data_IF_512440377119
#
_entry.id   IF_512440377119
#
_cell.length_a   1.000
_cell.length_b   1.000
_cell.length_c   1.000
_cell.angle_alpha   90.00
_cell.angle_beta   90.00
_cell.angle_gamma   90.00
#
_symmetry.space_group_name_H-M   'P 1'
#
loop_
_entity.id
_entity.type
_entity.pdbx_description
1 polymer ?
#
# COMPACT_ATOMS: atom_id res chain seq x y z
N UNK A 1 2.01 -55.12 -37.83
CA UNK A 1 1.41 -53.80 -38.56
C UNK A 1 2.45 -53.57 -39.08
N UNK A 2 2.99 -53.34 -40.65
CA UNK A 2 4.16 -52.61 -40.94
C UNK A 2 4.01 -50.80 -41.30
N UNK A 3 4.34 -50.54 -40.56
CA UNK A 3 4.50 -48.72 -40.00
C UNK A 3 5.71 -48.12 -41.14
N UNK A 4 5.68 -46.91 -41.62
CA UNK A 4 5.95 -46.47 -42.34
C UNK A 4 5.80 -44.46 -42.11
N UNK A 5 6.81 -44.29 -42.76
CA UNK A 5 6.93 -42.42 -42.32
C UNK A 5 6.42 -41.80 -43.70
N UNK A 6 5.50 -41.11 -43.02
CA UNK A 6 4.76 -39.83 -44.14
C UNK A 6 5.11 -38.74 -44.32
N UNK A 7 5.21 -37.94 -45.23
CA UNK A 7 5.23 -36.55 -45.08
C UNK A 7 3.68 -35.95 -45.14
N UNK A 8 3.07 -35.85 -44.42
CA UNK A 8 1.61 -34.51 -44.92
C UNK A 8 1.45 -33.53 -45.69
N UNK A 9 0.62 -34.03 -46.52
CA UNK A 9 0.01 -33.24 -47.90
C UNK A 9 0.40 -31.94 -47.32
N UNK A 10 -0.47 -31.20 -45.96
CA UNK A 10 -0.61 -30.36 -46.32
C UNK A 10 0.52 -29.47 -45.37
N UNK A 11 1.22 -29.97 -43.97
CA UNK A 11 2.38 -29.20 -43.14
C UNK A 11 3.87 -29.84 -43.42
N UNK A 12 3.52 -30.99 -44.00
CA UNK A 12 4.75 -31.15 -44.13
C UNK A 12 5.94 -32.08 -43.26
N UNK A 13 5.11 -32.11 -42.28
CA UNK A 13 5.35 -32.95 -41.02
C UNK A 13 5.11 -34.23 -41.41
N UNK A 14 6.40 -35.30 -40.94
CA UNK A 14 6.56 -36.48 -41.03
C UNK A 14 5.63 -37.47 -39.72
N UNK A 15 4.63 -38.28 -39.90
CA UNK A 15 4.47 -38.72 -39.12
C UNK A 15 4.28 -40.62 -39.43
N UNK A 16 4.16 -41.38 -38.75
CA UNK A 16 3.89 -42.53 -39.01
C UNK A 16 2.48 -43.04 -39.44
N UNK A 17 2.38 -43.69 -40.47
CA UNK A 17 1.14 -44.46 -41.18
C UNK A 17 1.60 -45.95 -41.56
N UNK A 18 0.49 -46.80 -41.41
CA UNK A 18 0.25 -48.02 -41.87
C UNK A 18 0.63 -48.31 -43.92
N UNK A 19 1.38 -49.23 -43.78
CA UNK A 19 1.59 -49.45 -45.18
C UNK A 19 0.37 -49.89 -46.14
N UNK A 20 -0.80 -50.07 -45.52
CA UNK A 20 -1.72 -50.51 -46.46
C UNK A 20 -2.45 -49.57 -46.50
N UNK A 21 -2.62 -48.34 -45.87
CA UNK A 21 -3.34 -47.29 -45.84
C UNK A 21 -2.89 -46.58 -47.01
N UNK A 22 -0.91 -46.38 -46.78
CA UNK A 22 -0.68 -46.05 -48.25
C UNK A 22 -1.22 -46.44 -49.35
N UNK A 23 -0.85 -47.95 -49.52
CA UNK A 23 -1.44 -48.09 -50.75
C UNK A 23 -2.59 -48.26 -50.93
N UNK A 24 -3.68 -48.25 -50.01
CA UNK A 24 -5.04 -47.98 -50.11
C UNK A 24 -4.93 -46.11 -51.10
N UNK A 25 -4.17 -45.67 -50.87
CA UNK A 25 -4.39 -43.93 -50.60
C UNK A 25 -3.67 -44.11 -52.03
N UNK A 26 -2.51 -44.84 -52.30
CA UNK A 26 -1.84 -44.44 -53.74
C UNK A 26 -2.94 -44.95 -54.60
N UNK A 27 -3.41 -46.19 -54.08
CA UNK A 27 -4.45 -46.67 -55.32
C UNK A 27 -5.96 -45.65 -55.85
N UNK A 28 -6.26 -44.81 -54.88
CA UNK A 28 -7.51 -43.77 -55.26
C UNK A 28 -7.13 -42.83 -55.47
N UNK A 29 -5.74 -42.24 -55.10
CA UNK A 29 -5.09 -40.64 -55.04
C UNK A 29 -5.44 -39.95 -54.08
N UNK A 30 -5.37 -40.33 -52.74
CA UNK A 30 -5.78 -39.77 -51.59
C UNK A 30 -4.91 -39.24 -50.99
N UNK A 31 -4.69 -37.93 -50.68
CA UNK A 31 -3.42 -37.06 -49.77
C UNK A 31 -3.83 -37.87 -48.56
N UNK A 32 -2.55 -37.81 -47.79
CA UNK A 32 -2.34 -38.14 -46.58
C UNK A 32 -1.85 -36.79 -45.77
N UNK A 33 -2.73 -36.81 -44.51
CA UNK A 33 -2.54 -35.72 -43.40
C UNK A 33 -2.65 -36.57 -41.96
N UNK A 34 -1.54 -35.72 -41.55
CA UNK A 34 -1.17 -36.34 -40.13
C UNK A 34 -2.31 -35.91 -38.75
N UNK A 35 -3.19 -35.19 -39.68
CA UNK A 35 -4.21 -35.15 -38.57
C UNK A 35 -5.57 -34.81 -39.04
N UNK A 36 -7.04 -35.04 -38.10
CA UNK A 36 -8.03 -33.83 -38.80
C UNK A 36 -8.24 -32.77 -38.78
N UNK A 37 -7.61 -32.20 -38.41
CA UNK A 37 -7.29 -30.95 -38.64
C UNK A 37 -6.22 -30.55 -39.87
N UNK A 38 -5.46 -30.80 -39.86
CA UNK A 38 -4.92 -30.81 -41.67
C UNK A 38 -5.44 -31.59 -42.68
N UNK A 39 -6.43 -32.49 -42.58
CA UNK A 39 -7.78 -32.58 -43.54
C UNK A 39 -8.29 -31.56 -44.24
N UNK A 40 -8.89 -31.11 -42.25
CA UNK A 40 -9.53 -30.16 -43.05
C UNK A 40 -9.08 -28.84 -43.42
N UNK A 41 -7.76 -28.51 -42.97
CA UNK A 41 -7.16 -27.21 -43.39
C UNK A 41 -7.23 -27.20 -45.22
N UNK A 42 -6.69 -28.53 -45.22
CA UNK A 42 -6.26 -28.90 -47.07
C UNK A 42 -7.39 -28.84 -47.83
N UNK A 43 -8.31 -28.81 -46.92
CA UNK A 43 -9.96 -29.33 -47.97
C UNK A 43 -9.94 -27.84 -47.58
N UNK A 44 -9.93 -26.54 -46.95
CA UNK A 44 -10.64 -25.43 -47.23
C UNK A 44 -9.90 -24.53 -48.58
N UNK A 45 -11.31 -23.88 -49.32
CA UNK A 45 -10.42 -23.06 -50.24
C UNK A 45 -10.03 -21.77 -49.82
N UNK A 46 -8.56 -21.75 -50.80
CA UNK A 46 -7.72 -20.50 -49.98
C UNK A 46 -7.99 -19.90 -51.41
N UNK A 47 -7.99 -18.42 -51.16
CA UNK A 47 -7.73 -16.97 -52.04
C UNK A 47 -6.47 -16.61 -51.86
N UNK A 48 -5.85 -16.78 -53.08
CA UNK A 48 -4.82 -15.67 -53.26
C UNK A 48 -5.20 -14.67 -53.11
N UNK A 49 -4.35 -13.58 -52.46
CA UNK A 49 -4.62 -12.48 -52.09
C UNK A 49 -3.54 -11.22 -52.35
N UNK A 50 -3.29 -9.82 -53.10
CA UNK A 50 -2.45 -9.23 -52.92
C UNK A 50 -2.44 -8.36 -51.67
N UNK A 51 -1.23 -7.66 -50.70
CA UNK A 51 -0.89 -7.03 -49.54
C UNK A 51 -1.54 -5.75 -50.24
N UNK A 52 -2.99 -5.38 -49.23
CA UNK A 52 -3.68 -4.05 -49.22
C UNK A 52 -2.30 -2.87 -48.85
N UNK A 53 -0.94 -3.11 -48.71
CA UNK A 53 -0.29 -2.29 -47.95
C UNK A 53 0.75 -1.78 -49.58
N UNK A 54 0.21 -0.26 -50.37
CA UNK A 54 1.26 -0.52 -51.49
C UNK A 54 2.27 -0.55 -51.42
N UNK A 55 3.31 -0.49 -50.67
CA UNK A 55 4.29 -0.26 -50.58
C UNK A 55 5.07 -1.90 -49.97
N UNK A 56 3.86 -2.86 -50.43
CA UNK A 56 4.49 -4.57 -50.39
C UNK A 56 3.84 -5.50 -51.45
N UNK A 57 4.36 -5.74 -52.57
CA UNK A 57 3.33 -6.80 -53.54
C UNK A 57 3.63 -7.99 -53.25
N UNK A 58 3.53 -8.37 -51.61
CA UNK A 58 3.53 -9.81 -51.05
C UNK A 58 1.99 -10.59 -51.29
N UNK A 59 2.31 -11.89 -52.63
CA UNK A 59 0.54 -12.73 -52.51
C UNK A 59 0.81 -13.40 -51.30
N UNK A 60 -0.16 -13.43 -50.73
CA UNK A 60 -0.63 -14.57 -49.60
C UNK A 60 -1.82 -15.24 -49.57
N UNK A 61 -2.09 -16.29 -49.41
CA UNK A 61 -3.50 -16.93 -49.47
C UNK A 61 -4.15 -16.58 -47.76
N UNK A 62 -5.90 -16.68 -48.51
CA UNK A 62 -6.89 -16.68 -46.63
C UNK A 62 -7.96 -17.79 -47.13
N UNK A 63 -8.43 -17.86 -46.37
CA UNK A 63 -9.63 -18.90 -46.51
C UNK A 63 -10.91 -17.45 -46.74
N UNK A 64 -11.75 -18.08 -47.64
CA UNK A 64 -13.28 -17.12 -48.03
C UNK A 64 -13.94 -16.14 -46.66
N UNK A 65 -13.60 -17.31 -45.76
CA UNK A 65 -14.20 -16.57 -44.30
C UNK A 65 -13.26 -15.37 -43.53
N UNK A 66 -11.81 -15.33 -44.00
CA UNK A 66 -10.91 -14.68 -43.65
C UNK A 66 -11.10 -13.29 -44.38
N UNK A 67 -11.43 -13.22 -45.23
CA UNK A 67 -11.77 -12.48 -46.15
C UNK A 67 -12.02 -10.97 -45.67
N UNK A 68 -11.38 -9.99 -44.87
CA UNK A 68 -12.50 -9.05 -44.36
C UNK A 68 -13.59 -8.64 -45.68
N UNK A 69 -14.77 -7.81 -45.24
CA UNK A 69 -16.07 -7.30 -46.26
C UNK A 69 -14.93 -6.54 -47.60
N UNK A 70 -14.70 -5.37 -46.86
CA UNK A 70 -14.10 -4.25 -47.48
C UNK A 70 -12.54 -5.39 -48.75
N UNK A 71 -12.54 -6.39 -48.81
CA UNK A 71 -11.56 -6.75 -49.55
C UNK A 71 -10.27 -6.91 -49.29
N UNK A 72 -9.94 -5.81 -48.19
CA UNK A 72 -8.46 -5.01 -48.04
C UNK A 72 -7.87 -6.01 -46.99
N UNK A 73 -6.77 -7.44 -47.34
CA UNK A 73 -6.25 -7.63 -47.02
C UNK A 73 -4.63 -7.72 -46.51
N UNK A 74 -4.26 -7.75 -45.64
CA UNK A 74 -2.83 -7.69 -45.71
C UNK A 74 -1.91 -8.62 -45.31
N UNK A 75 -0.43 -9.20 -45.44
CA UNK A 75 0.27 -10.37 -45.12
C UNK A 75 0.59 -10.21 -44.24
N UNK A 76 0.54 -9.69 -43.08
CA UNK A 76 1.41 -9.61 -42.43
C UNK A 76 0.83 -8.11 -40.61
N UNK A 77 0.75 -8.83 -39.72
CA UNK A 77 0.30 -7.35 -38.91
C UNK A 77 0.73 -6.35 -38.81
N UNK A 78 2.49 -6.18 -39.45
CA UNK A 78 3.00 -5.15 -39.70
C UNK A 78 2.86 -4.24 -40.80
N UNK A 79 2.28 -4.90 -42.18
CA UNK A 79 1.75 -4.06 -43.31
C UNK A 79 0.62 -3.99 -42.97
N UNK A 80 -0.16 -4.06 -42.05
CA UNK A 80 -1.70 -4.17 -41.53
C UNK A 80 -1.14 -2.24 -40.57
N UNK A 81 0.01 -2.80 -39.90
CA UNK A 81 0.23 -1.45 -39.08
C UNK A 81 0.53 -0.56 -39.41
N UNK A 82 1.47 -0.31 -40.64
CA UNK A 82 1.79 0.52 -41.71
C UNK A 82 1.02 1.21 -42.41
N UNK A 83 0.01 1.53 -42.60
CA UNK A 83 -0.89 1.42 -43.30
C UNK A 83 -2.34 2.04 -42.33
N UNK A 84 -2.36 1.53 -41.24
CA UNK A 84 -3.14 1.86 -40.10
C UNK A 84 -2.65 3.57 -39.48
N UNK A 85 -0.85 3.13 -39.12
CA UNK A 85 -0.57 4.39 -38.80
C UNK A 85 -0.74 5.65 -39.50
N UNK A 86 -0.33 5.38 -40.65
CA UNK A 86 -0.49 6.33 -41.73
C UNK A 86 -1.80 7.39 -42.11
N UNK A 87 -2.69 5.93 -41.93
CA UNK A 87 -4.27 6.60 -42.18
C UNK A 87 -4.94 7.45 -40.61
N UNK A 88 -3.97 7.07 -39.51
CA UNK A 88 -4.20 7.72 -38.15
C UNK A 88 -4.04 9.27 -37.92
N UNK A 89 -4.56 10.07 -37.50
CA UNK A 89 -4.23 11.19 -37.15
C UNK A 89 -3.25 11.08 -36.15
N UNK A 90 -1.71 11.54 -36.51
CA UNK A 90 -1.00 12.03 -35.24
C UNK A 90 -1.25 12.92 -34.20
N UNK A 91 -1.40 12.13 -33.10
CA UNK A 91 -2.52 13.04 -31.93
C UNK A 91 -0.56 13.78 -31.68
N UNK A 92 -0.85 15.35 -31.27
CA UNK A 92 0.49 16.18 -30.93
C UNK A 92 0.81 15.69 -29.60
N UNK A 93 1.68 15.55 -28.87
CA UNK A 93 1.30 14.91 -27.12
C UNK A 93 1.42 16.37 -26.61
N UNK A 94 0.14 16.37 -25.42
CA UNK A 94 0.09 17.64 -24.56
C UNK A 94 1.44 17.77 -23.93
N UNK A 95 1.79 19.20 -24.04
CA UNK A 95 2.80 19.36 -23.47
C UNK A 95 2.50 19.77 -22.17
N UNK A 96 3.20 19.00 -20.74
CA UNK A 96 2.74 20.07 -19.54
C UNK A 96 4.09 20.43 -19.08
N UNK A 97 3.91 21.75 -18.05
CA UNK A 97 4.95 22.56 -17.47
C UNK A 97 5.55 21.51 -16.71
N UNK A 98 6.54 21.56 -15.86
CA UNK A 98 7.48 20.96 -14.87
C UNK A 98 7.02 21.66 -13.47
N UNK A 99 6.24 21.22 -12.68
CA UNK A 99 6.36 21.89 -11.22
C UNK A 99 7.74 22.41 -10.61
N UNK A 100 8.68 21.75 -11.00
CA UNK A 100 10.20 21.67 -10.52
C UNK A 100 10.68 22.99 -10.69
N UNK A 101 10.96 22.78 -12.32
CA UNK A 101 11.87 23.78 -13.17
C UNK A 101 11.57 24.61 -14.20
N UNK A 102 9.83 24.43 -14.07
CA UNK A 102 9.20 24.90 -15.31
C UNK A 102 9.68 24.85 -17.00
N UNK A 103 10.60 23.43 -17.32
CA UNK A 103 10.43 23.35 -18.49
C UNK A 103 9.16 22.62 -19.34
N UNK A 104 9.40 22.95 -20.02
CA UNK A 104 7.87 21.95 -21.04
C UNK A 104 8.60 20.23 -21.48
N UNK A 105 7.44 19.68 -21.28
CA UNK A 105 7.51 18.15 -21.55
C UNK A 105 6.59 16.98 -21.52
N UNK A 106 6.58 16.25 -22.54
CA UNK A 106 5.79 14.89 -22.74
C UNK A 106 5.50 14.08 -21.62
N UNK A 107 4.20 12.81 -21.94
CA UNK A 107 3.93 11.70 -21.83
C UNK A 107 3.42 11.75 -20.38
N UNK A 108 3.49 11.18 -19.17
CA UNK A 108 2.80 10.23 -18.20
C UNK A 108 3.37 11.09 -16.95
N UNK A 109 4.08 10.85 -16.86
CA UNK A 109 5.37 11.94 -15.61
C UNK A 109 4.72 13.08 -15.40
N UNK A 110 5.21 13.51 -13.85
CA UNK A 110 4.81 14.48 -13.60
C UNK A 110 5.68 15.67 -13.61
N UNK A 111 7.27 14.87 -13.29
CA UNK A 111 8.23 16.22 -13.73
C UNK A 111 8.64 15.31 -14.78
N UNK A 112 9.73 16.72 -15.54
CA UNK A 112 10.53 16.42 -16.76
C UNK A 112 11.37 15.73 -16.71
N UNK A 113 12.12 15.44 -15.73
CA UNK A 113 13.46 14.43 -15.63
C UNK A 113 12.72 13.85 -13.78
N UNK A 114 14.23 12.83 -14.03
CA UNK A 114 14.29 12.37 -12.11
C UNK A 114 14.91 13.20 -11.42
N UNK A 115 15.85 14.23 -11.99
CA UNK A 115 16.25 15.25 -11.28
C UNK A 115 15.51 16.14 -10.70
N UNK A 116 14.12 16.52 -11.70
CA UNK A 116 12.94 17.25 -11.21
C UNK A 116 12.29 16.72 -9.83
N UNK A 117 12.11 15.48 -9.75
CA UNK A 117 11.68 14.96 -8.52
C UNK A 117 11.85 15.46 -7.52
N UNK A 118 10.88 15.83 -6.58
CA UNK A 118 11.03 16.24 -5.07
C UNK A 118 12.39 15.30 -4.47
N UNK A 119 13.00 16.16 -3.43
CA UNK A 119 14.23 15.22 -3.04
C UNK A 119 13.85 14.52 -1.97
N UNK A 120 12.34 14.52 -1.28
CA UNK A 120 11.41 13.79 -0.26
C UNK A 120 12.16 12.24 -0.78
N UNK A 121 11.72 12.25 -2.22
CA UNK A 121 11.66 11.21 -2.86
C UNK A 121 12.98 10.61 -3.60
N UNK A 122 14.03 11.11 -3.45
CA UNK A 122 15.30 11.08 -3.98
C UNK A 122 16.31 10.42 -2.59
N UNK A 123 16.12 10.18 -1.77
CA UNK A 123 16.87 10.34 -0.62
C UNK A 123 17.74 8.75 -0.26
N UNK A 124 18.87 8.99 -0.49
CA UNK A 124 19.94 7.09 -0.75
C UNK A 124 19.34 7.00 0.49
N UNK A 125 20.07 4.98 0.73
CA UNK A 125 19.71 4.13 1.91
C UNK A 125 20.71 4.57 2.91
N UNK A 126 21.78 5.22 2.86
CA UNK A 126 22.38 5.41 3.84
C UNK A 126 22.13 6.58 4.35
N UNK A 127 21.62 7.82 3.91
CA UNK A 127 20.71 8.58 4.25
C UNK A 127 19.81 8.22 5.61
N UNK A 128 18.92 7.44 4.76
CA UNK A 128 17.67 6.81 5.68
C UNK A 128 18.16 6.68 7.05
N UNK A 129 18.98 5.39 6.71
CA UNK A 129 19.59 5.01 8.13
C UNK A 129 20.23 6.22 9.33
N UNK A 130 20.93 6.85 8.70
CA UNK A 130 21.70 7.93 9.65
C UNK A 130 20.27 8.97 10.21
N UNK A 131 19.45 9.01 9.33
CA UNK A 131 18.12 9.75 10.06
C UNK A 131 17.76 9.17 11.38
N UNK A 132 17.45 7.80 10.77
CA UNK A 132 17.01 6.52 11.85
C UNK A 132 17.82 6.43 12.96
N UNK A 133 19.16 6.75 13.38
CA UNK A 133 20.15 6.59 14.07
C UNK A 133 20.33 7.71 14.73
N UNK A 134 20.05 9.10 14.07
CA UNK A 134 19.93 10.57 14.90
C UNK A 134 19.05 10.90 15.60
N UNK A 135 17.33 9.94 14.88
CA UNK A 135 16.40 10.24 15.76
C UNK A 135 16.32 9.29 16.75
N UNK A 136 17.14 8.15 16.80
CA UNK A 136 17.37 7.33 18.25
C UNK A 136 18.32 8.00 18.80
N UNK A 137 19.15 8.91 18.93
CA UNK A 137 20.56 9.29 19.79
C UNK A 137 19.29 10.37 20.36
N UNK A 138 18.76 10.91 19.91
CA UNK A 138 17.94 12.15 20.59
C UNK A 138 16.61 11.75 21.04
N UNK A 139 15.77 10.42 20.96
CA UNK A 139 14.66 10.20 21.90
C UNK A 139 14.71 8.94 22.36
N UNK A 140 15.83 8.30 22.15
CA UNK A 140 15.85 6.74 22.50
C UNK A 140 14.57 5.36 22.10
N UNK A 141 14.61 5.82 20.97
CA UNK A 141 13.30 5.29 20.35
C UNK A 141 13.43 5.27 18.76
N UNK A 142 12.74 4.52 18.27
CA UNK A 142 12.51 4.63 16.57
C UNK A 142 11.52 5.42 16.54
N UNK A 143 11.50 6.21 14.61
CA UNK A 143 10.51 6.93 14.69
C UNK A 143 9.22 5.88 14.38
N UNK A 144 7.83 6.91 14.54
CA UNK A 144 6.54 6.45 14.48
C UNK A 144 6.60 6.62 12.31
N UNK A 145 6.10 6.39 11.91
CA UNK A 145 5.73 6.29 10.93
C UNK A 145 5.25 8.15 10.13
N UNK A 146 4.35 8.29 11.27
CA UNK A 146 3.85 9.94 11.21
C UNK A 146 4.77 10.70 11.87
N UNK A 147 5.93 10.19 12.44
CA UNK A 147 6.84 11.04 12.88
C UNK A 147 8.35 11.36 11.62
N UNK A 148 8.37 10.11 10.78
CA UNK A 148 9.54 10.25 9.53
C UNK A 148 8.37 10.17 8.45
N UNK A 149 9.44 11.80 7.89
CA UNK A 149 8.77 12.44 6.57
C UNK A 149 9.33 11.47 5.74
N UNK A 150 10.77 10.56 5.40
CA UNK A 150 10.91 9.86 4.07
C UNK A 150 10.26 8.53 4.63
N UNK A 151 9.36 8.20 5.16
CA UNK A 151 9.44 6.56 5.39
C UNK A 151 8.63 6.17 3.72
N UNK A 152 8.23 6.89 2.89
CA UNK A 152 7.95 5.95 1.31
C UNK A 152 9.43 5.80 0.66
N UNK A 153 10.34 6.31 0.93
CA UNK A 153 11.79 6.32 0.58
C UNK A 153 12.29 5.08 1.07
N UNK A 154 12.09 4.94 2.12
CA UNK A 154 12.45 3.97 3.19
C UNK A 154 11.76 2.59 2.90
N UNK A 155 10.40 2.74 2.58
CA UNK A 155 9.88 1.14 2.19
C UNK A 155 9.99 0.92 0.94
N UNK A 156 9.88 2.33 -0.07
CA UNK A 156 10.86 1.76 -1.62
C UNK A 156 12.27 1.40 -1.67
N UNK A 157 13.35 1.40 -1.14
CA UNK A 157 14.82 1.26 -0.83
C UNK A 157 14.66 -0.09 -0.35
N UNK A 158 13.80 -0.32 0.90
CA UNK A 158 14.03 -1.44 1.78
C UNK A 158 13.09 -2.75 1.94
N UNK A 159 12.33 -1.85 0.79
CA UNK A 159 10.82 -3.15 0.52
C UNK A 159 9.77 -2.84 1.79
N UNK A 160 10.40 -3.00 3.10
CA UNK A 160 9.36 -2.58 4.15
C UNK A 160 10.13 -1.68 4.81
N UNK A 161 9.52 -0.69 6.08
CA UNK A 161 9.91 0.16 7.60
C UNK A 161 10.91 -1.09 8.17
N UNK A 162 10.48 -2.18 8.35
CA UNK A 162 11.13 -2.93 9.41
C UNK A 162 12.25 -3.26 8.65
N UNK A 163 12.53 -3.77 7.56
CA UNK A 163 13.66 -3.93 6.73
C UNK A 163 14.37 -2.51 7.32
N UNK A 164 14.23 -0.91 6.94
CA UNK A 164 14.82 -0.17 7.14
C UNK A 164 15.70 0.07 8.55
N UNK A 165 14.54 -0.39 9.47
CA UNK A 165 14.83 -0.55 10.93
C UNK A 165 16.39 -1.20 11.34
N UNK A 166 15.84 -2.57 10.76
CA UNK A 166 16.81 -3.73 10.65
C UNK A 166 18.25 -3.09 10.41
N UNK A 167 18.34 -2.44 9.47
CA UNK A 167 19.36 -1.89 8.42
C UNK A 167 19.92 -0.44 9.23
N UNK A 168 19.41 -0.18 10.13
CA UNK A 168 19.54 0.60 10.93
C UNK A 168 20.41 0.21 12.16
N UNK A 169 20.20 -0.73 12.24
CA UNK A 169 20.98 -1.97 13.76
C UNK A 169 19.94 -1.98 14.80
N UNK A 170 18.69 -1.93 13.99
CA UNK A 170 17.36 -1.49 15.70
C UNK A 170 16.49 -2.63 15.28
N UNK A 171 16.01 -2.97 16.74
CA UNK A 171 14.56 -3.98 16.83
C UNK A 171 13.51 -3.71 16.10
N UNK A 172 12.86 -4.17 14.88
CA UNK A 172 11.72 -3.81 14.28
C UNK A 172 10.82 -4.22 14.84
N UNK A 173 9.25 -3.57 15.13
CA UNK A 173 7.93 -3.98 15.91
C UNK A 173 7.27 -4.73 14.74
N UNK A 174 8.04 -6.46 14.55
CA UNK A 174 7.11 -7.27 13.14
C UNK A 174 5.22 -7.06 13.76
N UNK A 175 4.76 -7.44 14.64
CA UNK A 175 3.78 -7.23 14.96
C UNK A 175 2.88 -6.38 16.04
N UNK A 176 1.90 -5.81 15.67
CA UNK A 176 1.13 -4.67 16.25
C UNK A 176 0.92 -5.27 17.90
N UNK A 177 1.04 -4.47 18.81
CA UNK A 177 0.83 -4.65 20.37
C UNK A 177 1.49 -5.97 20.52
N UNK A 178 2.41 -6.88 20.07
CA UNK A 178 3.28 -7.86 21.00
C UNK A 178 4.22 -7.46 21.68
N UNK A 179 4.94 -6.10 21.20
CA UNK A 179 5.98 -5.53 22.45
C UNK A 179 5.35 -4.85 23.25
N UNK A 180 5.57 -5.17 24.71
CA UNK A 180 5.14 -4.55 25.79
C UNK A 180 6.08 -3.90 26.23
N UNK A 181 6.07 -2.38 27.06
CA UNK A 181 7.22 -1.72 27.39
C UNK A 181 6.98 -0.99 28.94
N UNK A 182 8.02 -1.04 29.36
CA UNK A 182 7.94 -0.42 30.86
C UNK A 182 8.16 0.67 30.96
N UNK A 183 7.37 2.05 31.55
CA UNK A 183 7.35 3.42 31.52
C UNK A 183 8.56 3.21 32.98
N UNK A 184 9.32 4.63 32.82
CA UNK A 184 10.31 5.23 33.29
C UNK A 184 9.86 4.75 35.32
N UNK A 185 8.86 4.68 35.81
CA UNK A 185 8.10 4.48 37.14
C UNK A 185 7.85 2.87 37.31
N UNK A 186 8.37 2.12 36.28
CA UNK A 186 7.94 0.67 36.37
C UNK A 186 6.60 0.31 35.62
N UNK A 187 5.90 1.17 35.34
CA UNK A 187 4.69 0.83 34.80
C UNK A 187 4.68 -0.07 33.43
N UNK A 188 3.69 -0.87 33.26
CA UNK A 188 3.77 -1.87 32.14
C UNK A 188 2.53 -1.35 31.29
N UNK A 189 3.11 -1.02 29.78
CA UNK A 189 2.15 -0.32 29.30
C UNK A 189 2.12 -1.54 28.09
N UNK A 190 0.91 -1.57 27.03
CA UNK A 190 0.72 -2.29 26.61
C UNK A 190 0.95 -1.44 25.03
N UNK A 191 1.01 -0.06 24.98
CA UNK A 191 1.64 0.53 23.88
C UNK A 191 2.63 1.52 23.99
N UNK A 192 3.49 1.72 23.13
CA UNK A 192 4.71 2.64 23.27
C UNK A 192 3.84 3.95 23.37
N UNK A 193 3.16 4.15 22.86
CA UNK A 193 2.51 5.73 23.20
C UNK A 193 1.92 5.94 24.63
N UNK A 194 1.37 4.94 25.20
CA UNK A 194 1.09 4.85 26.39
C UNK A 194 2.33 4.82 27.65
N UNK A 195 3.45 4.77 26.89
CA UNK A 195 4.90 4.56 27.67
C UNK A 195 5.44 6.12 27.65
N UNK A 196 4.92 6.47 26.30
CA UNK A 196 5.52 7.83 26.15
C UNK A 196 4.74 8.89 27.09
N UNK A 197 2.79 8.79 27.26
CA UNK A 197 2.15 9.37 28.02
C UNK A 197 2.19 9.03 29.55
N UNK A 198 2.83 7.71 29.99
CA UNK A 198 3.43 7.47 31.26
C UNK A 198 4.49 8.20 32.01
N UNK A 199 5.78 8.22 31.01
CA UNK A 199 7.20 8.35 30.87
C UNK A 199 6.70 10.19 31.24
N UNK A 200 5.76 10.93 30.46
CA UNK A 200 5.99 12.38 30.87
C UNK A 200 5.52 12.52 31.92
N UNK A 201 3.93 12.01 32.32
CA UNK A 201 3.38 12.57 33.56
C UNK A 201 4.16 11.76 35.37
N UNK A 202 5.03 11.16 34.95
CA UNK A 202 6.00 10.81 35.55
C UNK A 202 7.18 11.96 35.98
N UNK A 203 7.53 12.11 34.68
CA UNK A 203 8.33 13.38 34.52
C UNK A 203 8.14 15.15 35.07
N UNK A 204 6.78 15.07 34.96
CA UNK A 204 6.51 16.23 35.65
C UNK A 204 5.80 15.66 37.38
N UNK A 205 6.08 14.68 38.07
CA UNK A 205 6.19 14.11 39.29
C UNK A 205 4.45 14.02 39.42
N UNK A 206 3.39 13.99 38.61
CA UNK A 206 2.06 13.67 38.99
C UNK A 206 1.90 12.16 38.76
N UNK A 207 1.49 12.17 39.97
CA UNK A 207 0.93 10.38 40.37
C UNK A 207 -0.41 10.33 39.82
N UNK A 208 -0.28 9.12 38.91
CA UNK A 208 -0.98 8.45 38.11
C UNK A 208 -1.52 6.89 38.36
N UNK A 209 -2.56 6.77 38.47
CA UNK A 209 -2.85 5.31 38.24
C UNK A 209 -3.36 4.56 36.77
N UNK A 210 -2.73 3.32 36.45
CA UNK A 210 -3.10 2.80 34.74
C UNK A 210 -4.63 1.93 35.40
N UNK A 211 -4.87 1.57 34.16
CA UNK A 211 -5.99 0.35 33.65
C UNK A 211 -7.59 1.27 34.49
N UNK A 212 -7.78 2.36 34.93
CA UNK A 212 -8.32 2.54 36.03
C UNK A 212 -10.06 2.52 35.62
N UNK A 213 -10.45 1.90 36.13
CA UNK A 213 -11.82 1.66 35.99
C UNK A 213 -13.11 2.36 35.84
N UNK A 214 -13.77 3.08 34.93
CA UNK A 214 -14.94 3.45 34.88
C UNK A 214 -16.47 3.31 35.90
N UNK A 215 -16.12 3.60 37.22
CA UNK A 215 -16.99 3.31 38.14
C UNK A 215 -17.54 1.56 38.35
N UNK A 216 -18.54 1.14 38.18
CA UNK A 216 -18.79 0.02 37.79
C UNK A 216 -19.20 -1.09 36.80
N UNK A 217 -18.52 -0.17 36.15
CA UNK A 217 -17.91 -1.27 34.31
C UNK A 217 -16.82 -2.04 34.17
N UNK A 218 -17.29 -2.60 33.34
CA UNK A 218 -15.89 -3.38 32.71
C UNK A 218 -15.06 -2.88 32.16
N UNK A 219 -14.89 -1.28 31.76
CA UNK A 219 -14.38 -0.47 30.77
C UNK A 219 -13.25 0.34 31.50
N UNK A 220 -11.91 0.24 31.41
CA UNK A 220 -10.99 1.13 31.71
C UNK A 220 -10.75 2.31 31.16
N UNK A 221 -9.95 3.31 31.44
CA UNK A 221 -9.27 4.56 31.12
C UNK A 221 -7.73 4.03 30.90
N UNK A 222 -7.10 4.84 30.45
CA UNK A 222 -5.53 4.07 30.18
C UNK A 222 -5.05 5.05 31.49
N UNK A 223 -5.15 5.94 31.77
CA UNK A 223 -4.66 6.78 33.34
C UNK A 223 -5.93 7.43 34.00
N UNK A 224 -5.47 7.14 35.53
CA UNK A 224 -6.20 8.17 36.13
C UNK A 224 -5.55 9.45 36.66
N UNK A 225 -5.50 10.28 37.01
CA UNK A 225 -5.17 11.73 37.77
C UNK A 225 -6.06 12.48 38.70
N UNK A 226 -6.06 12.02 40.25
CA UNK A 226 -7.30 12.49 40.67
C UNK A 226 -8.91 12.22 40.03
N UNK A 227 -9.43 12.86 39.56
CA UNK A 227 -11.16 12.33 39.15
C UNK A 227 -10.75 12.55 37.51
N UNK A 228 -9.46 12.79 37.28
CA UNK A 228 -9.47 13.26 35.81
C UNK A 228 -9.15 11.45 35.31
N UNK A 229 -10.08 11.25 34.13
CA UNK A 229 -9.45 10.08 33.70
C UNK A 229 -8.88 10.41 31.83
N UNK A 230 -7.50 10.07 31.91
CA UNK A 230 -7.09 10.21 30.38
C UNK A 230 -7.21 9.08 29.43
N UNK A 231 -7.50 8.58 28.31
CA UNK A 231 -7.84 7.89 27.27
C UNK A 231 -6.36 8.45 26.32
N UNK A 232 -6.09 6.85 25.28
CA UNK A 232 -5.62 7.60 24.19
C UNK A 232 -5.88 6.43 23.31
N UNK A 233 -6.67 7.17 22.49
CA UNK A 233 -7.53 6.79 21.09
C UNK A 233 -6.46 6.24 19.90
N UNK A 234 -5.64 5.36 19.84
CA UNK A 234 -4.94 5.29 19.25
C UNK A 234 -5.05 4.81 18.04
N UNK A 235 -6.72 4.13 17.54
CA UNK A 235 -6.94 3.27 16.35
C UNK A 235 -7.85 3.97 15.88
N UNK A 236 -8.45 5.13 16.28
CA UNK A 236 -9.59 6.08 15.72
C UNK A 236 -9.29 5.97 14.19
N UNK A 237 -10.63 5.93 13.56
CA UNK A 237 -10.45 5.70 12.73
C UNK A 237 -10.25 4.47 11.52
N UNK A 238 -9.35 3.76 12.29
CA UNK A 238 -8.74 2.59 11.69
C UNK A 238 -9.87 1.13 11.99
N UNK A 239 -10.64 0.82 12.25
CA UNK A 239 -11.38 -0.49 12.42
C UNK A 239 -13.01 0.20 12.84
N UNK A 240 -14.00 0.05 12.27
CA UNK A 240 -15.43 -0.25 12.89
C UNK A 240 -15.81 -0.11 14.08
N UNK A 241 -15.06 -1.81 14.65
CA UNK A 241 -15.32 -2.32 15.71
C UNK A 241 -14.76 -1.58 17.07
N UNK A 242 -13.03 -1.18 16.61
CA UNK A 242 -12.97 -0.18 17.64
C UNK A 242 -13.26 1.25 17.82
N UNK A 243 -13.85 1.82 17.01
CA UNK A 243 -14.75 2.88 17.05
C UNK A 243 -16.00 3.19 17.82
N UNK A 244 -16.97 1.74 17.97
CA UNK A 244 -18.13 1.28 18.63
C UNK A 244 -17.65 1.38 19.65
N UNK A 245 -16.44 0.28 20.53
CA UNK A 245 -15.95 0.35 21.82
C UNK A 245 -16.04 1.68 22.47
N UNK A 246 -15.20 2.36 21.65
CA UNK A 246 -14.66 4.11 21.86
C UNK A 246 -15.94 4.79 22.25
N UNK A 247 -16.91 4.67 21.96
CA UNK A 247 -18.39 5.45 21.38
C UNK A 247 -18.90 4.84 22.74
N UNK A 248 -19.08 3.63 22.74
CA UNK A 248 -19.66 3.29 24.26
C UNK A 248 -18.95 3.65 25.70
N UNK A 249 -17.83 3.54 25.54
CA UNK A 249 -16.95 4.47 26.58
C UNK A 249 -17.01 6.14 26.91
N UNK A 250 -17.45 6.49 25.18
CA UNK A 250 -17.95 7.72 25.35
C UNK A 250 -19.03 8.24 26.32
N UNK A 251 -20.27 6.86 25.53
CA UNK A 251 -21.47 7.20 26.44
C UNK A 251 -21.43 7.01 28.03
N UNK A 252 -20.50 6.29 28.47
CA UNK A 252 -20.69 5.96 30.26
C UNK A 252 -19.98 7.29 30.77
N UNK A 253 -18.85 7.83 30.08
CA UNK A 253 -18.63 8.96 30.50
C UNK A 253 -19.60 9.99 30.46
N UNK A 254 -20.15 10.44 29.60
CA UNK A 254 -21.32 11.26 29.63
C UNK A 254 -22.75 11.32 30.45
N UNK A 255 -22.88 9.63 30.48
CA UNK A 255 -24.03 9.73 31.45
C UNK A 255 -23.80 9.70 32.68
N UNK A 256 -22.84 9.83 33.28
CA UNK A 256 -22.12 9.62 35.00
C UNK A 256 -21.23 10.91 34.59
N UNK A 257 -21.38 12.03 33.95
CA UNK A 257 -20.33 13.67 33.88
C UNK A 257 -19.25 12.84 34.25
N UNK A 258 -18.43 12.27 34.46
CA UNK A 258 -16.59 12.23 34.12
C UNK A 258 -15.98 12.53 33.14
N UNK A 259 -15.28 13.18 34.26
CA UNK A 259 -13.41 14.32 33.47
C UNK A 259 -13.19 13.35 32.66
N UNK A 260 -12.81 13.72 31.50
CA UNK A 260 -11.95 12.94 30.54
C UNK A 260 -11.24 13.95 29.57
N UNK A 261 -10.02 13.52 29.35
CA UNK A 261 -8.95 13.90 28.80
C UNK A 261 -8.86 12.92 27.63
N UNK A 262 -9.09 13.26 26.61
CA UNK A 262 -9.04 12.66 25.24
C UNK A 262 -7.87 12.97 24.38
N UNK A 263 -7.20 11.72 24.30
CA UNK A 263 -5.23 12.54 23.58
C UNK A 263 -5.54 10.74 22.12
N UNK A 264 -5.11 11.65 20.97
CA UNK A 264 -4.89 11.39 19.85
C UNK A 264 -3.54 10.92 19.05
N UNK A 265 -3.31 10.07 18.28
CA UNK A 265 -1.89 10.21 17.56
C UNK A 265 -1.49 11.31 17.03
N UNK A 266 -2.28 12.42 16.95
CA UNK A 266 -2.10 13.92 16.06
C UNK A 266 -1.49 15.12 17.46
N UNK A 267 -1.47 14.40 18.62
CA UNK A 267 -1.58 15.07 19.80
C UNK A 267 -0.23 14.82 20.66
N UNK A 268 0.27 13.38 19.88
CA UNK A 268 1.66 12.55 20.36
C UNK A 268 2.76 13.39 19.77
N UNK A 269 2.12 13.15 17.98
CA UNK A 269 3.35 12.64 17.03
C UNK A 269 2.38 13.80 15.65
N UNK A 270 3.89 14.83 15.22
CA UNK A 270 5.62 14.39 15.41
C UNK A 270 6.15 14.91 16.64
N UNK A 271 5.62 15.71 16.95
CA UNK A 271 5.94 16.88 18.16
C UNK A 271 4.62 16.40 19.03
N UNK A 272 5.12 16.50 20.39
CA UNK A 272 4.13 16.18 21.23
C UNK A 272 3.69 17.50 21.66
N UNK A 273 2.00 17.75 22.09
CA UNK A 273 1.39 18.41 22.49
C UNK A 273 0.99 18.20 23.94
N UNK A 274 1.28 17.32 24.69
CA UNK A 274 0.97 16.51 26.77
C UNK A 274 1.07 18.24 27.20
N UNK A 275 2.01 19.00 27.21
CA UNK A 275 2.18 20.15 27.82
C UNK A 275 0.91 20.85 27.52
N UNK A 276 0.28 21.05 26.56
CA UNK A 276 -0.89 21.84 26.41
C UNK A 276 -2.12 21.03 26.81
N UNK A 277 -2.26 20.42 26.06
CA UNK A 277 -3.71 19.06 26.53
C UNK A 277 -3.36 18.82 27.76
N UNK A 278 -2.39 18.01 29.08
CA UNK A 278 -2.34 17.98 30.02
C UNK A 278 -1.84 19.00 31.17
N UNK A 279 -2.00 20.01 30.28
CA UNK A 279 -1.90 21.58 31.60
C UNK A 279 -3.03 21.48 32.53
N UNK A 280 -3.78 21.51 32.45
CA UNK A 280 -4.58 21.32 33.47
C UNK A 280 -4.21 20.23 34.96
N UNK A 281 -3.44 19.59 34.79
CA UNK A 281 -3.22 18.46 35.37
C UNK A 281 -1.95 19.11 36.81
N UNK A 282 -1.85 20.27 36.21
CA UNK A 282 -0.30 20.84 36.65
C UNK A 282 -0.51 21.89 37.32
N UNK A 283 -2.11 22.01 37.61
CA UNK A 283 -2.36 23.00 38.81
C UNK A 283 -2.27 23.01 39.82
N UNK A 284 -1.22 23.85 40.92
CA UNK A 284 -1.45 23.85 42.19
C UNK A 284 -2.62 23.33 42.98
N UNK A 285 -2.63 23.05 43.70
CA UNK A 285 -4.50 22.82 44.77
C UNK A 285 -4.58 24.38 44.90
N UNK A 286 -5.74 25.05 44.77
CA UNK A 286 -6.72 25.64 45.24
C UNK A 286 -6.65 25.56 46.66
N UNK A 287 -6.09 27.00 47.54
CA UNK A 287 -6.17 26.77 48.73
C UNK A 287 -7.24 26.57 49.18
N UNK A 288 -8.01 24.83 49.58
CA UNK A 288 -9.22 25.06 49.98
C UNK A 288 -9.32 26.08 51.64
N UNK A 289 -9.87 27.20 51.39
CA UNK A 289 -10.09 28.19 52.79
C UNK A 289 -11.14 27.39 53.65
N UNK A 290 -10.15 26.62 55.09
CA UNK A 290 -10.79 26.15 55.67
C UNK A 290 -11.75 26.91 56.51
N UNK A 291 -12.99 26.71 56.67
CA UNK A 291 -13.95 27.92 57.32
C UNK A 291 -13.35 27.37 58.86
N UNK A 292 -13.11 28.60 59.59
CA UNK A 292 -12.58 28.57 60.77
C UNK A 292 -13.61 28.14 61.79
N UNK A 293 -13.32 27.18 62.71
CA UNK A 293 -14.19 26.62 63.48
C UNK A 293 -13.79 27.73 64.56
N UNK A 294 -14.65 28.83 64.78
CA UNK A 294 -14.57 29.36 66.06
C UNK A 294 -15.84 29.43 66.61
N UNK A 295 -14.82 28.69 67.64
CA UNK A 295 -15.14 27.74 69.08
C UNK A 295 -15.59 28.44 69.78
N UNK A 296 -17.48 28.93 70.27
CA UNK A 296 -18.00 29.41 71.12
C UNK A 296 -18.09 28.23 72.59
N UNK A 297 -17.27 28.74 73.25
CA UNK A 297 -16.89 28.76 74.35
C UNK A 297 -16.77 29.91 75.46
N UNK A 298 -17.59 29.96 76.05
CA UNK A 298 -18.54 30.65 77.02
C UNK A 298 -17.66 31.87 77.89
N UNK A 299 -18.79 32.67 78.49
CA UNK A 299 -18.83 33.90 79.72
C UNK A 299 -19.59 35.15 79.31
N UNK A 300 -20.69 35.46 79.61
CA UNK A 300 -21.12 35.37 81.24
C UNK A 300 -22.43 35.45 81.12
#
# INVERSE_FOLDING_TARGET
MTIVEVACDYCKKIFPRELRRINEAKKFGWKQYCSGNCHSLAKRAMVSLQCGNPNCNKIFFRSLHEISISKICFCSRSCAAVVNNQRSRKRKPKLKICPNCGSYFSGRRKYCSSICLPKTTIIPKEQIIQEIKKFYKGRGRIPFKREYFHWKAARFRFGTWNKAVLAAGFEPNPVKFAKKFTAKDGHRCDSLSEKIIDDWLFSKKIFHLKNAKYLNTLFTADFKVNDIFIEFFGLTGALKTYDKLMMKKLKIIKKNDLRLIKIFPKDLFPESKLNDILNELIKPEKTINKPSLNLFLHKS
#
